data_IF_180484526578
#
_entry.id   IF_180484526578
#
_cell.length_a   1.000
_cell.length_b   1.000
_cell.length_c   1.000
_cell.angle_alpha   90.00
_cell.angle_beta   90.00
_cell.angle_gamma   90.00
#
_symmetry.space_group_name_H-M   'P 1'
#
loop_
_entity.id
_entity.type
_entity.pdbx_description
1 polymer ?
#
# COMPACT_ATOMS: atom_id res chain seq x y z
N UNK A 1 12.23 26.67 -4.74
CA UNK A 1 12.27 26.07 -3.22
C UNK A 1 11.70 24.53 -4.17
N UNK A 2 11.85 23.89 -3.04
CA UNK A 2 11.62 22.43 -2.99
C UNK A 2 10.78 21.77 -2.96
N UNK A 3 9.70 20.65 -3.36
CA UNK A 3 8.88 20.58 -3.23
C UNK A 3 8.41 20.33 -1.63
N UNK A 4 9.32 19.60 -0.77
CA UNK A 4 9.29 19.08 0.63
C UNK A 4 8.97 20.61 1.13
N UNK A 5 9.84 21.93 0.87
CA UNK A 5 10.04 22.96 1.57
C UNK A 5 8.50 23.71 1.14
N UNK A 6 8.11 23.38 0.66
CA UNK A 6 6.46 23.97 0.65
C UNK A 6 5.32 23.44 1.27
N UNK A 7 5.62 21.92 1.59
CA UNK A 7 4.69 21.20 2.09
C UNK A 7 4.66 20.79 3.82
N UNK A 8 5.91 20.95 4.15
CA UNK A 8 5.97 21.05 5.57
C UNK A 8 6.20 22.64 5.59
N UNK A 9 5.44 23.26 6.85
CA UNK A 9 5.19 24.46 7.49
C UNK A 9 6.67 23.92 8.53
N UNK A 10 7.78 25.15 8.53
CA UNK A 10 9.08 24.95 9.61
C UNK A 10 8.38 24.74 11.24
N UNK A 11 7.66 25.67 11.37
CA UNK A 11 6.68 26.19 12.66
C UNK A 11 5.53 24.65 12.97
N UNK A 12 5.69 23.46 12.25
CA UNK A 12 5.03 22.49 12.30
C UNK A 12 5.66 21.27 13.36
N UNK A 13 5.08 21.42 14.55
CA UNK A 13 5.99 20.20 15.00
C UNK A 13 5.20 18.63 14.88
N UNK A 14 5.82 17.74 15.03
CA UNK A 14 5.31 16.47 14.08
C UNK A 14 5.77 15.46 15.72
N UNK A 15 5.12 15.08 16.54
CA UNK A 15 4.55 14.36 17.40
C UNK A 15 4.54 12.44 17.22
N UNK A 16 5.65 11.84 17.13
CA UNK A 16 4.71 10.74 16.55
C UNK A 16 4.35 9.81 17.86
N UNK A 17 3.61 8.80 17.75
CA UNK A 17 2.80 7.87 18.73
C UNK A 17 2.72 6.33 17.82
N UNK A 18 2.43 5.50 18.87
CA UNK A 18 2.21 4.22 18.02
C UNK A 18 0.90 3.96 17.01
N UNK A 19 0.07 4.82 17.16
CA UNK A 19 -1.37 4.88 15.93
C UNK A 19 -0.98 5.98 14.89
N UNK A 20 -0.14 7.02 15.03
CA UNK A 20 0.13 7.72 14.18
C UNK A 20 1.24 9.15 14.13
N UNK A 21 0.98 10.00 13.43
CA UNK A 21 1.53 11.25 13.92
C UNK A 21 0.72 12.44 14.15
N UNK A 22 1.08 12.90 15.27
CA UNK A 22 -0.36 14.14 15.65
C UNK A 22 0.95 15.14 15.11
N UNK A 23 0.47 16.07 14.09
CA UNK A 23 1.12 17.42 13.83
C UNK A 23 0.13 18.54 14.21
N UNK A 24 0.82 19.50 14.82
CA UNK A 24 0.52 20.41 15.77
C UNK A 24 1.53 22.21 15.70
N UNK A 25 0.94 22.85 15.86
CA UNK A 25 1.95 23.89 15.76
C UNK A 25 1.45 25.52 16.64
N UNK A 26 2.42 25.96 17.26
CA UNK A 26 2.60 26.34 18.54
C UNK A 26 1.46 28.04 17.95
N UNK A 27 0.76 27.91 19.17
CA UNK A 27 0.04 29.65 18.87
C UNK A 27 -1.28 29.33 18.08
N UNK A 28 -1.56 27.91 17.29
CA UNK A 28 -2.69 27.62 16.52
C UNK A 28 -3.61 26.60 17.91
N UNK A 29 -4.68 26.85 17.49
CA UNK A 29 -5.80 26.14 18.15
C UNK A 29 -6.12 24.84 17.45
N UNK A 30 -5.81 23.29 17.74
CA UNK A 30 -5.85 22.22 17.14
C UNK A 30 -5.12 21.87 16.71
N UNK A 31 -5.15 19.82 16.66
CA UNK A 31 -4.00 18.79 15.86
C UNK A 31 -4.83 18.20 15.05
N UNK A 32 -3.46 17.78 14.01
CA UNK A 32 -4.36 16.60 12.89
C UNK A 32 -3.38 15.90 13.68
N UNK A 33 -4.25 14.77 13.48
CA UNK A 33 -3.46 13.39 13.47
C UNK A 33 -3.59 12.64 12.16
N UNK A 34 -1.98 12.44 11.53
CA UNK A 34 -2.17 11.58 10.52
C UNK A 34 -1.78 10.38 10.61
N UNK A 35 -2.86 9.16 9.87
CA UNK A 35 -2.56 7.86 10.21
C UNK A 35 -2.04 7.67 8.46
N UNK A 36 -1.18 5.95 8.32
CA UNK A 36 -0.85 5.80 7.73
C UNK A 36 -0.95 4.20 7.54
N UNK A 37 -1.53 3.45 6.48
CA UNK A 37 -1.83 2.35 5.77
C UNK A 37 -1.18 1.70 4.52
N UNK A 38 -0.79 0.45 4.85
CA UNK A 38 -0.61 -0.39 3.94
C UNK A 38 -1.02 -1.13 3.38
N UNK A 39 -1.12 -1.78 2.43
CA UNK A 39 -1.85 -3.04 1.79
C UNK A 39 -1.35 -4.27 2.61
N UNK A 40 -2.23 -5.01 3.27
CA UNK A 40 -2.04 -5.89 3.84
C UNK A 40 -2.30 -7.33 2.76
N UNK A 41 -3.14 -6.87 1.81
CA UNK A 41 -3.66 -8.13 0.57
C UNK A 41 -4.66 -7.32 -0.15
N UNK A 42 -4.13 -8.03 -1.42
CA UNK A 42 -4.60 -7.80 -2.69
C UNK A 42 -5.82 -8.59 -2.93
N UNK A 43 -6.90 -8.25 -3.79
CA UNK A 43 -8.00 -9.14 -4.37
C UNK A 43 -7.35 -9.85 -5.22
N UNK A 44 -8.01 -10.99 -5.16
CA UNK A 44 -7.04 -12.11 -6.44
C UNK A 44 -7.19 -11.48 -7.92
N UNK A 45 -7.72 -10.71 -8.59
CA UNK A 45 -7.78 -10.05 -9.59
C UNK A 45 -8.15 -8.50 -9.50
N UNK A 46 -6.93 -7.47 -9.78
CA UNK A 46 -7.05 -6.14 -9.18
C UNK A 46 -6.79 -5.34 -10.86
N UNK A 47 -7.14 -4.83 -11.31
CA UNK A 47 -6.51 -3.35 -12.33
C UNK A 47 -6.38 -2.50 -12.10
N UNK A 48 -5.28 -1.48 -12.52
CA UNK A 48 -5.13 -0.32 -12.34
C UNK A 48 -5.83 0.66 -12.31
N UNK A 49 -7.17 0.36 -13.18
CA UNK A 49 -7.81 1.62 -13.84
C UNK A 49 -9.27 1.62 -12.31
N UNK A 50 -8.74 0.42 -11.98
CA UNK A 50 -10.23 0.18 -11.07
C UNK A 50 -9.31 0.88 -9.22
N UNK A 51 -8.53 1.73 -9.01
CA UNK A 51 -7.75 2.63 -8.46
C UNK A 51 -9.11 3.86 -8.25
N UNK A 52 -9.06 4.39 -8.89
CA UNK A 52 -10.46 5.11 -8.93
C UNK A 52 -11.47 5.06 -7.82
N UNK A 53 -12.01 4.06 -7.83
CA UNK A 53 -12.71 3.07 -6.86
C UNK A 53 -12.64 3.27 -5.10
N UNK A 54 -11.11 3.01 -5.19
CA UNK A 54 -10.77 3.74 -3.91
C UNK A 54 -10.58 4.82 -3.17
N UNK A 55 -10.57 5.67 -4.19
CA UNK A 55 -11.07 7.15 -3.63
C UNK A 55 -12.16 7.64 -2.72
N UNK A 56 -12.94 6.62 -3.07
CA UNK A 56 -14.30 6.82 -2.38
C UNK A 56 -15.85 6.76 -3.89
N UNK A 57 -16.78 6.57 -2.96
CA UNK A 57 -18.00 6.37 -3.76
C UNK A 57 -18.75 8.21 -3.74
N UNK A 58 -18.58 8.89 -4.94
CA UNK A 58 -19.51 10.27 -4.50
C UNK A 58 -20.68 10.04 -4.30
N UNK A 59 -21.79 9.06 -4.57
CA UNK A 59 -23.13 8.76 -4.39
C UNK A 59 -23.32 8.59 -3.27
N UNK A 60 -22.51 7.44 -2.66
CA UNK A 60 -22.81 6.93 -1.76
C UNK A 60 -21.96 7.54 -0.25
N UNK A 61 -22.98 8.22 0.67
CA UNK A 61 -21.91 8.94 2.15
C UNK A 61 -21.18 8.01 2.40
N UNK A 62 -21.74 6.52 2.86
CA UNK A 62 -20.96 5.48 3.87
C UNK A 62 -19.87 5.70 3.35
N UNK A 63 -19.89 5.34 2.03
CA UNK A 63 -18.26 5.00 0.86
C UNK A 63 -17.46 6.49 1.14
N UNK A 64 -17.86 7.70 1.42
CA UNK A 64 -16.72 8.77 1.14
C UNK A 64 -15.93 8.88 2.41
N UNK A 65 -14.88 8.73 1.91
CA UNK A 65 -13.99 9.41 3.27
C UNK A 65 -14.42 10.86 3.89
N UNK A 66 -14.35 10.76 5.21
CA UNK A 66 -14.71 12.10 6.03
C UNK A 66 -13.71 12.55 6.68
N UNK A 67 -12.34 12.56 6.04
CA UNK A 67 -11.51 13.80 6.16
C UNK A 67 -10.33 13.49 4.78
N UNK A 68 -9.74 14.75 5.02
CA UNK A 68 -8.71 14.31 3.92
C UNK A 68 -7.51 13.64 4.01
N UNK A 69 -7.32 13.12 2.33
CA UNK A 69 -6.31 11.54 2.77
C UNK A 69 -5.37 11.76 1.61
N UNK A 70 -4.34 11.21 1.54
CA UNK A 70 -3.36 11.14 0.18
C UNK A 70 -3.08 9.12 -0.19
N UNK A 71 -3.59 9.47 -1.26
CA UNK A 71 -3.48 7.73 -1.70
C UNK A 71 -1.97 7.64 -3.09
N UNK A 72 -1.38 6.96 -2.24
CA UNK A 72 -0.02 7.38 -3.26
C UNK A 72 0.13 5.65 -3.72
N UNK A 73 0.87 5.67 -5.25
CA UNK A 73 1.12 4.73 -5.78
C UNK A 73 2.54 4.62 -6.29
N UNK A 74 3.53 3.95 -5.83
CA UNK A 74 4.63 3.70 -6.47
C UNK A 74 4.75 2.24 -7.43
N UNK A 75 5.38 2.57 -8.49
CA UNK A 75 5.48 1.57 -9.36
C UNK A 75 7.21 1.36 -9.87
N UNK A 76 7.65 0.22 -9.89
CA UNK A 76 9.21 -0.37 -9.98
C UNK A 76 9.13 -1.38 -11.02
N UNK A 77 9.23 -0.77 -12.14
CA UNK A 77 9.72 -1.74 -13.36
C UNK A 77 11.07 -2.75 -12.93
N UNK A 78 10.69 -3.70 -12.55
CA UNK A 78 11.86 -4.82 -12.48
C UNK A 78 12.51 -5.25 -13.80
N UNK A 79 13.97 -5.41 -13.42
CA UNK A 79 14.83 -5.46 -14.46
C UNK A 79 14.38 -6.98 -15.15
N UNK A 80 13.97 -6.87 -16.67
CA UNK A 80 13.25 -8.33 -17.00
C UNK A 80 14.60 -9.47 -16.99
N UNK A 81 15.83 -9.23 -17.43
CA UNK A 81 16.91 -10.19 -17.13
C UNK A 81 17.01 -10.87 -15.61
N UNK A 82 17.22 -10.32 -14.62
CA UNK A 82 17.28 -10.77 -12.87
C UNK A 82 15.81 -11.42 -12.65
N UNK A 83 14.88 -10.89 -13.34
CA UNK A 83 13.37 -11.66 -13.11
C UNK A 83 12.99 -12.52 -13.64
N UNK A 84 13.76 -12.73 -15.27
CA UNK A 84 13.53 -14.27 -15.59
C UNK A 84 14.40 -15.04 -14.81
N UNK A 85 15.22 -15.12 -14.13
CA UNK A 85 16.42 -15.91 -13.32
C UNK A 85 15.60 -16.51 -12.00
N UNK A 86 14.78 -15.31 -11.76
CA UNK A 86 13.96 -15.29 -10.35
C UNK A 86 12.53 -16.32 -10.17
N UNK A 87 12.26 -15.49 -11.15
CA UNK A 87 10.60 -16.87 -11.97
C UNK A 87 11.07 -17.91 -11.97
N UNK A 88 12.10 -18.47 -12.83
CA UNK A 88 12.41 -19.44 -13.37
C UNK A 88 12.59 -20.82 -12.08
N UNK A 89 13.74 -20.35 -11.48
CA UNK A 89 14.17 -20.55 -9.70
C UNK A 89 12.95 -20.63 -8.92
N UNK A 90 12.18 -19.70 -8.65
CA UNK A 90 10.80 -20.14 -7.87
C UNK A 90 9.82 -21.18 -8.40
N UNK A 91 9.68 -20.87 -9.81
CA UNK A 91 9.06 -21.91 -10.29
C UNK A 91 9.41 -23.30 -10.56
N UNK A 92 10.58 -23.45 -10.48
CA UNK A 92 11.18 -24.90 -10.45
C UNK A 92 10.69 -25.84 -9.03
N UNK A 93 11.46 -24.79 -7.87
CA UNK A 93 10.89 -24.83 -6.43
C UNK A 93 9.16 -24.72 -6.22
N UNK A 94 8.79 -24.60 -6.72
CA UNK A 94 7.14 -24.27 -6.77
C UNK A 94 6.50 -25.65 -7.19
N UNK A 95 7.00 -25.95 -8.00
CA UNK A 95 6.76 -27.52 -8.50
C UNK A 95 7.18 -28.41 -7.98
N UNK A 96 8.43 -28.43 -7.70
CA UNK A 96 9.02 -29.60 -6.49
C UNK A 96 8.19 -29.72 -5.49
N UNK A 97 7.57 -28.69 -4.80
CA UNK A 97 6.89 -28.70 -4.06
C UNK A 97 5.81 -29.21 -3.93
N UNK A 98 5.03 -29.06 -5.33
CA UNK A 98 3.45 -29.59 -5.49
C UNK A 98 4.06 -30.76 -5.62
N UNK A 99 5.33 -31.37 -6.34
CA UNK A 99 4.89 -33.09 -6.54
C UNK A 99 5.09 -33.66 -5.07
N UNK A 100 5.79 -33.00 -4.07
CA UNK A 100 6.45 -33.48 -2.66
C UNK A 100 4.82 -33.90 -1.78
N UNK A 101 5.38 -34.22 -0.67
CA UNK A 101 3.90 -34.46 0.17
C UNK A 101 3.38 -33.28 1.17
N UNK A 102 4.14 -32.79 0.90
CA UNK A 102 3.84 -31.52 1.40
C UNK A 102 2.64 -30.86 0.78
N UNK A 103 2.53 -31.00 -0.13
CA UNK A 103 1.08 -30.62 -1.23
C UNK A 103 -0.04 -31.12 -0.45
N UNK A 104 0.13 -31.89 0.57
CA UNK A 104 -1.22 -32.67 0.72
C UNK A 104 -1.60 -31.92 2.16
N UNK A 105 -0.54 -31.48 2.64
CA UNK A 105 -0.87 -30.84 4.13
C UNK A 105 -0.71 -29.11 3.95
N UNK A 106 -0.30 -28.62 3.30
CA UNK A 106 -0.29 -27.41 2.99
C UNK A 106 -1.36 -26.92 1.43
N UNK A 107 -2.50 -26.38 1.80
CA UNK A 107 -3.35 -26.14 0.16
C UNK A 107 -2.36 -25.39 -0.25
N UNK A 108 -1.86 -24.23 -0.05
CA UNK A 108 -1.15 -23.41 -0.74
C UNK A 108 0.00 -23.02 -2.02
N UNK A 109 0.31 -24.96 -1.89
CA UNK A 109 1.35 -25.03 -2.69
C UNK A 109 0.83 -24.79 -4.26
N UNK A 110 -0.64 -25.26 -4.34
CA UNK A 110 -0.85 -25.37 -5.54
C UNK A 110 -0.98 -24.22 -5.89
N UNK A 111 -1.49 -23.40 -5.41
CA UNK A 111 -1.76 -21.69 -5.56
C UNK A 111 0.02 -20.94 -5.95
N UNK A 112 0.59 -21.09 -4.91
CA UNK A 112 1.79 -20.94 -5.63
C UNK A 112 2.27 -20.99 -7.08
N UNK A 113 2.10 -22.54 -7.36
CA UNK A 113 2.59 -23.42 -8.43
C UNK A 113 2.33 -22.43 -9.28
N UNK A 114 1.04 -22.05 -9.71
CA UNK A 114 -0.15 -21.57 -10.66
C UNK A 114 0.14 -19.77 -10.75
N UNK A 115 0.31 -19.33 -9.74
CA UNK A 115 0.94 -17.80 -9.38
C UNK A 115 2.43 -17.80 -10.36
N UNK A 116 3.68 -19.18 -10.15
CA UNK A 116 4.75 -18.94 -10.88
C UNK A 116 4.67 -19.08 -11.86
N UNK A 117 3.82 -19.97 -12.67
CA UNK A 117 3.60 -20.44 -14.14
C UNK A 117 2.69 -19.37 -14.52
N UNK A 118 1.98 -18.33 -14.38
CA UNK A 118 1.67 -17.28 -14.78
C UNK A 118 2.78 -16.52 -14.70
N UNK A 119 3.54 -15.89 -13.91
CA UNK A 119 4.38 -15.03 -14.31
C UNK A 119 5.81 -15.17 -15.03
N UNK A 120 5.26 -16.76 -15.06
CA UNK A 120 6.57 -17.46 -16.25
C UNK A 120 6.33 -16.72 -17.67
N UNK A 121 4.72 -17.51 -17.64
CA UNK A 121 4.36 -17.34 -19.00
C UNK A 121 4.13 -15.83 -19.61
N UNK A 122 3.89 -14.98 -18.68
CA UNK A 122 4.20 -13.44 -18.81
C UNK A 122 5.40 -12.69 -19.42
N UNK A 123 6.52 -13.79 -18.77
CA UNK A 123 7.99 -12.95 -19.02
C UNK A 123 8.12 -13.42 -20.50
N UNK A 124 7.79 -14.73 -20.51
CA UNK A 124 8.19 -15.96 -22.14
C UNK A 124 7.29 -14.95 -23.18
N UNK A 125 6.23 -14.39 -23.09
CA UNK A 125 5.36 -13.34 -23.96
C UNK A 125 5.92 -12.07 -23.53
N UNK A 126 7.42 -11.41 -23.09
CA UNK A 126 7.71 -10.17 -23.23
C UNK A 126 6.69 -9.15 -22.24
N UNK A 127 5.99 -9.49 -21.27
CA UNK A 127 6.06 -8.71 -20.26
C UNK A 127 6.91 -8.37 -18.89
N UNK A 128 6.43 -7.04 -18.47
CA UNK A 128 7.29 -6.83 -17.28
C UNK A 128 7.21 -6.93 -16.29
N UNK A 129 7.52 -7.78 -15.01
CA UNK A 129 7.02 -7.44 -13.97
C UNK A 129 7.70 -6.22 -13.52
N UNK A 130 6.54 -5.57 -12.37
CA UNK A 130 6.29 -4.63 -11.07
C UNK A 130 6.07 -4.65 -9.94
N UNK A 131 7.16 -3.94 -9.33
CA UNK A 131 6.77 -4.26 -7.71
C UNK A 131 5.87 -2.81 -8.01
N UNK A 132 4.75 -3.34 -6.93
CA UNK A 132 3.43 -2.36 -6.38
C UNK A 132 3.53 -1.29 -5.04
N UNK A 133 4.08 -0.55 -4.54
CA UNK A 133 3.92 0.06 -2.95
C UNK A 133 2.62 0.77 -3.14
N UNK A 134 2.09 0.78 -1.90
CA UNK A 134 0.19 1.72 -1.82
C UNK A 134 0.52 2.40 -0.07
N UNK A 135 0.10 3.02 -0.54
CA UNK A 135 0.05 3.95 0.89
C UNK A 135 -1.28 4.69 0.98
N UNK A 136 -1.96 4.81 1.92
CA UNK A 136 -2.71 5.64 2.50
C UNK A 136 -2.32 6.32 3.40
N UNK A 137 -2.72 7.65 3.40
CA UNK A 137 -2.35 8.85 4.48
C UNK A 137 -3.75 9.20 4.81
N UNK A 138 -4.61 9.29 6.26
CA UNK A 138 -5.52 9.80 7.05
C UNK A 138 -5.38 11.19 7.59
N UNK A 139 -5.52 12.15 7.38
CA UNK A 139 -5.33 13.57 8.19
C UNK A 139 -6.79 14.16 9.09
N UNK A 140 -7.29 13.84 9.97
CA UNK A 140 -8.46 14.09 11.02
C UNK A 140 -7.89 14.33 12.21
N UNK A 141 -8.74 15.37 12.84
CA UNK A 141 -8.85 15.79 14.45
C UNK A 141 -8.62 14.46 14.70
N UNK A 142 -7.38 14.63 15.94
CA UNK A 142 -7.55 13.26 17.13
C UNK A 142 -8.95 12.52 17.43
N UNK A 143 -10.04 13.10 17.78
CA UNK A 143 -11.56 13.19 17.91
C UNK A 143 -11.93 12.03 16.92
N UNK A 144 -12.29 12.20 15.56
CA UNK A 144 -12.38 11.83 14.32
C UNK A 144 -11.34 10.60 13.94
N UNK A 145 -9.84 10.60 14.34
CA UNK A 145 -9.03 9.58 13.85
C UNK A 145 -9.61 8.32 13.67
N UNK A 146 -10.05 7.48 14.48
CA UNK A 146 -10.72 6.16 14.79
C UNK A 146 -12.17 6.17 13.45
N UNK A 147 -12.91 6.81 13.49
CA UNK A 147 -14.47 6.99 12.26
C UNK A 147 -13.74 6.90 10.92
N UNK A 148 -13.03 7.74 11.00
CA UNK A 148 -11.75 8.20 9.64
C UNK A 148 -11.25 7.15 8.89
N UNK A 149 -10.88 5.83 9.93
CA UNK A 149 -9.87 4.68 9.48
C UNK A 149 -11.05 3.69 9.02
N UNK A 150 -12.09 3.21 10.46
CA UNK A 150 -13.14 2.62 10.06
C UNK A 150 -13.60 2.79 8.14
N UNK A 151 -14.13 4.08 8.40
CA UNK A 151 -14.11 4.29 7.04
C UNK A 151 -13.65 4.16 5.91
N UNK A 152 -12.39 4.20 5.81
CA UNK A 152 -11.27 4.04 4.97
C UNK A 152 -10.91 2.55 4.52
N UNK A 153 -11.28 1.60 5.73
CA UNK A 153 -11.30 0.09 5.85
C UNK A 153 -12.81 -0.61 5.28
N UNK A 154 -13.82 0.15 5.61
CA UNK A 154 -14.87 -0.05 4.59
C UNK A 154 -14.63 0.00 3.36
N UNK A 155 -14.04 1.32 2.53
CA UNK A 155 -13.77 1.57 1.02
C UNK A 155 -13.09 0.51 0.76
N UNK A 156 -12.26 0.30 1.56
CA UNK A 156 -11.09 -0.83 0.75
C UNK A 156 -11.36 -2.09 0.74
N UNK A 157 -12.36 -2.84 2.00
CA UNK A 157 -12.94 -4.23 1.91
C UNK A 157 -14.11 -4.63 0.85
N UNK A 158 -14.61 -3.27 0.85
CA UNK A 158 -15.40 -3.78 -0.21
C UNK A 158 -15.03 -3.83 -1.73
N UNK A 159 -13.97 -3.48 -1.86
CA UNK A 159 -12.66 -3.75 -2.84
C UNK A 159 -12.06 -5.05 -3.11
N UNK A 160 -12.31 -5.68 -1.67
CA UNK A 160 -11.33 -6.96 -1.88
C UNK A 160 -9.41 -6.55 -1.44
N UNK A 161 -9.45 -5.54 -0.88
CA UNK A 161 -8.11 -5.08 -0.24
C UNK A 161 -8.29 -5.18 1.04
N UNK A 162 -7.26 -5.44 1.96
CA UNK A 162 -6.77 -5.61 3.15
C UNK A 162 -6.39 -4.37 4.29
N UNK A 163 -6.51 -3.47 4.01
CA UNK A 163 -5.83 -2.11 4.75
C UNK A 163 -4.86 -3.06 6.94
N UNK A 164 -3.40 -2.49 6.26
CA UNK A 164 -2.79 -2.71 8.15
C UNK A 164 -2.54 -1.41 7.78
N UNK A 165 -2.58 -1.26 8.96
CA UNK A 165 -2.48 0.34 10.07
C UNK A 165 -1.04 0.06 10.10
N UNK A 166 0.15 1.45 10.09
CA UNK A 166 1.38 1.11 10.31
C UNK A 166 1.66 1.84 11.75
N UNK A 167 2.61 1.18 12.15
CA UNK A 167 3.01 1.34 13.34
C UNK A 167 4.44 1.59 13.26
N UNK A 168 4.76 2.55 14.18
CA UNK A 168 6.19 3.53 14.32
C UNK A 168 6.97 4.10 13.27
N UNK A 169 6.50 4.03 12.24
CA UNK A 169 6.99 4.28 10.71
C UNK A 169 6.44 5.71 10.24
N UNK A 170 5.89 6.51 10.86
CA UNK A 170 4.81 7.46 10.49
C UNK A 170 5.67 8.42 9.78
N UNK A 171 6.82 9.10 10.18
CA UNK A 171 7.36 9.97 9.64
C UNK A 171 7.66 9.47 8.21
N UNK A 172 8.09 8.09 7.92
CA UNK A 172 8.97 7.70 7.18
C UNK A 172 7.69 7.35 5.82
N UNK A 173 6.91 7.28 6.47
CA UNK A 173 5.20 7.23 5.66
C UNK A 173 4.91 8.48 5.23
N UNK A 174 4.86 9.61 5.86
CA UNK A 174 4.36 10.94 5.73
C UNK A 174 5.41 11.02 4.50
N UNK A 175 6.97 11.11 4.71
CA UNK A 175 7.51 11.68 3.32
C UNK A 175 7.35 10.31 2.06
N UNK A 176 6.90 9.37 2.10
CA UNK A 176 6.77 8.26 1.09
C UNK A 176 5.53 8.44 0.34
N UNK A 177 4.59 9.23 1.27
CA UNK A 177 3.22 9.92 0.06
C UNK A 177 3.37 11.30 -0.43
N UNK A 178 4.59 11.72 -0.16
CA UNK A 178 4.59 12.89 -0.92
C UNK A 178 5.18 13.12 -2.61
N UNK A 179 4.78 13.32 -3.58
CA UNK A 179 5.48 13.10 -4.85
C UNK A 179 7.09 13.06 -4.71
N UNK A 180 7.57 12.18 -5.07
CA UNK A 180 9.06 11.88 -5.91
C UNK A 180 10.20 11.77 -4.61
N UNK A 181 9.30 11.51 -3.58
CA UNK A 181 10.10 11.13 -1.91
C UNK A 181 10.48 9.39 -2.28
N UNK A 182 9.75 8.68 -2.39
CA UNK A 182 9.57 7.41 -2.71
C UNK A 182 11.22 7.32 -3.05
N UNK A 183 11.67 6.24 -1.97
CA UNK A 183 13.19 5.64 -2.09
C UNK A 183 13.31 4.24 -2.41
N UNK A 184 14.01 3.88 -3.04
CA UNK A 184 14.04 2.09 -3.54
C UNK A 184 14.18 1.71 -2.62
N UNK A 185 13.86 1.92 -1.12
CA UNK A 185 14.12 1.10 0.03
C UNK A 185 12.46 0.90 0.49
N UNK A 186 12.07 1.07 -0.07
CA UNK A 186 10.31 0.56 0.39
C UNK A 186 9.19 0.04 -0.63
N UNK A 187 10.50 -0.63 -1.54
CA UNK A 187 9.83 -1.47 -2.78
C UNK A 187 10.21 -2.87 -2.30
#
# INVERSE_FOLDING_TARGET
>A
REIRDQIVDFDTIQDPHPAGLTLWKEGHEGSLEARFYSIKSFPERFALWQMGSLIGDLMQPALQYSAPFLLTMGVHVLDPNVMKSVVTANHVRATQNARSKMAEVMPDVGKKLQDWTAAANAIDVGSSLVSLYHQLAIFSPPEKAVSAQETANAIWRGRGFQLNADVYMHRQALLASLPMTLSEAFY
#
